data_IF_059255457806
#
_entry.id   IF_059255457806
#
_cell.length_a   1.000
_cell.length_b   1.000
_cell.length_c   1.000
_cell.angle_alpha   90.00
_cell.angle_beta   90.00
_cell.angle_gamma   90.00
#
_symmetry.space_group_name_H-M   'P 1'
#
loop_
_entity.id
_entity.type
_entity.pdbx_description
1 polymer ?
#
# COMPACT_ATOMS: atom_id res chain seq x y z
N UNK A 1 -13.00 -13.15 -14.70
CA UNK A 1 -12.22 -12.88 -16.07
C UNK A 1 -11.37 -11.34 -15.80
N UNK A 2 -10.49 -11.30 -16.65
CA UNK A 2 -9.99 -9.64 -16.41
C UNK A 2 -10.85 -8.93 -17.17
N UNK A 3 -10.64 -7.94 -16.30
CA UNK A 3 -12.12 -6.54 -16.72
C UNK A 3 -11.18 -5.45 -17.70
N UNK A 4 -10.11 -4.83 -16.79
CA UNK A 4 -9.34 -4.27 -17.81
C UNK A 4 -7.65 -4.53 -17.30
N UNK A 5 -7.16 -3.81 -18.00
CA UNK A 5 -5.29 -3.87 -17.95
C UNK A 5 -5.05 -2.44 -18.17
N UNK A 6 -4.73 -1.56 -17.54
CA UNK A 6 -4.24 -0.15 -17.74
C UNK A 6 -2.61 0.22 -17.15
N UNK A 7 -2.15 1.25 -17.43
CA UNK A 7 -0.38 1.98 -17.11
C UNK A 7 -1.04 2.75 -16.74
N UNK A 8 -1.42 3.03 -15.48
CA UNK A 8 -1.83 4.73 -15.03
C UNK A 8 -0.65 4.92 -14.01
N UNK A 9 -0.28 6.16 -14.39
CA UNK A 9 0.96 6.47 -13.14
C UNK A 9 0.75 6.32 -11.70
N UNK A 10 1.35 7.03 -10.65
CA UNK A 10 0.94 6.52 -9.53
C UNK A 10 -0.02 7.80 -9.07
N UNK A 11 0.34 9.11 -9.37
CA UNK A 11 -0.41 10.51 -9.77
C UNK A 11 -1.99 9.39 -9.97
N UNK A 12 -2.68 8.82 -10.90
CA UNK A 12 -3.56 8.18 -11.54
C UNK A 12 -4.84 6.80 -10.36
N UNK A 13 -3.41 6.26 -9.93
CA UNK A 13 -3.89 5.90 -8.80
C UNK A 13 -4.38 6.25 -7.95
N UNK A 14 -3.41 7.31 -7.53
CA UNK A 14 -3.85 8.18 -6.09
C UNK A 14 -4.47 9.52 -6.55
N UNK A 15 -5.51 9.46 -7.32
CA UNK A 15 -6.14 10.60 -7.90
C UNK A 15 -6.34 11.52 -7.62
N UNK A 16 -6.62 12.84 -7.30
CA UNK A 16 -6.94 13.94 -6.49
C UNK A 16 -8.69 14.40 -6.73
N UNK A 17 -8.73 13.92 -8.37
CA UNK A 17 -10.04 13.90 -9.09
C UNK A 17 -10.70 13.06 -9.11
N UNK A 18 -10.75 11.72 -9.24
CA UNK A 18 -11.26 10.43 -8.25
C UNK A 18 -11.69 9.98 -7.12
N UNK A 19 -12.69 9.62 -6.34
CA UNK A 19 -12.76 9.18 -5.03
C UNK A 19 -12.43 7.68 -5.41
N UNK A 20 -11.05 7.10 -5.89
CA UNK A 20 -10.35 5.97 -5.71
C UNK A 20 -9.96 5.67 -3.90
N UNK A 21 -10.47 4.57 -3.26
CA UNK A 21 -9.69 3.29 -2.32
C UNK A 21 -9.24 2.43 -2.88
N UNK A 22 -8.12 2.15 -1.95
CA UNK A 22 -7.47 0.90 -2.41
C UNK A 22 -7.30 0.78 -0.90
N UNK A 23 -8.05 -0.84 -0.77
CA UNK A 23 -8.18 -1.68 0.39
C UNK A 23 -7.45 -2.66 0.51
N UNK A 24 -6.48 -3.41 1.51
CA UNK A 24 -5.79 -4.39 1.62
C UNK A 24 -6.79 -5.36 1.78
N UNK A 25 -7.00 -6.71 1.70
CA UNK A 25 -8.19 -6.99 2.58
C UNK A 25 -7.72 -7.86 3.86
N UNK A 26 -7.85 -7.93 5.11
CA UNK A 26 -7.53 -8.88 6.08
C UNK A 26 -6.73 -9.89 5.95
N UNK A 27 -7.18 -11.32 4.90
CA UNK A 27 -6.51 -12.12 4.43
C UNK A 27 -4.69 -12.17 3.62
N UNK A 28 -4.87 -10.66 3.27
CA UNK A 28 -3.60 -10.44 3.06
C UNK A 28 -2.10 -10.34 3.73
N UNK A 29 -1.01 -10.79 3.40
CA UNK A 29 -0.11 -10.87 4.63
C UNK A 29 0.23 -9.86 5.43
N UNK A 30 0.48 -9.43 6.46
CA UNK A 30 1.27 -8.11 6.90
C UNK A 30 2.11 -7.39 5.72
N UNK A 31 2.27 -6.21 6.28
CA UNK A 31 3.75 -5.13 5.78
C UNK A 31 4.69 -5.59 6.50
N UNK A 32 5.31 -6.32 5.51
CA UNK A 32 6.92 -6.98 5.57
C UNK A 32 7.88 -5.98 5.31
N UNK A 33 7.91 -5.86 4.38
CA UNK A 33 8.75 -4.53 3.49
C UNK A 33 10.04 -4.20 4.75
N UNK A 34 11.32 -3.87 4.40
CA UNK A 34 12.46 -3.38 5.32
C UNK A 34 12.98 -2.79 4.48
N UNK A 35 14.40 -2.23 5.43
CA UNK A 35 15.35 -1.13 4.51
C UNK A 35 15.83 -0.97 3.27
N UNK A 36 15.77 -2.40 3.32
CA UNK A 36 16.56 -2.52 1.75
C UNK A 36 15.43 -2.37 0.30
N UNK A 37 14.41 -2.88 0.91
CA UNK A 37 13.00 -2.53 0.15
C UNK A 37 12.43 -1.44 -0.07
N UNK A 38 12.94 -0.81 1.18
CA UNK A 38 12.41 0.83 0.53
C UNK A 38 13.79 1.90 0.22
N UNK A 39 14.51 1.21 0.19
CA UNK A 39 16.04 1.75 -0.88
C UNK A 39 15.84 1.49 -1.81
N UNK A 40 15.81 0.17 -2.25
CA UNK A 40 15.30 -0.17 -3.66
C UNK A 40 14.34 0.75 -4.74
N UNK A 41 12.92 0.80 -3.68
CA UNK A 41 11.88 1.89 -4.33
C UNK A 41 12.37 2.74 -4.51
N UNK A 42 13.09 4.10 -3.38
CA UNK A 42 13.29 5.11 -3.75
C UNK A 42 14.34 5.55 -4.46
N UNK A 43 15.53 4.44 -4.44
CA UNK A 43 16.43 4.48 -5.48
C UNK A 43 15.77 4.21 -6.67
N UNK A 44 15.30 3.53 -7.26
CA UNK A 44 14.68 2.85 -8.66
C UNK A 44 14.00 4.35 -8.95
N UNK A 45 13.10 5.10 -8.15
CA UNK A 45 12.00 5.85 -8.62
C UNK A 45 13.22 7.21 -8.65
N UNK A 46 14.14 7.59 -7.85
CA UNK A 46 15.07 9.00 -8.11
C UNK A 46 16.05 8.86 -8.96
N UNK A 47 16.57 7.57 -8.76
CA UNK A 47 17.84 7.45 -10.19
C UNK A 47 17.61 7.17 -11.16
N UNK A 48 16.37 6.97 -11.51
CA UNK A 48 15.86 6.50 -13.25
C UNK A 48 15.04 8.23 -13.98
N UNK A 49 14.65 8.00 -15.02
CA UNK A 49 13.99 8.82 -15.58
C UNK A 49 12.58 8.41 -15.30
N UNK A 50 11.47 9.96 -15.23
CA UNK A 50 10.48 9.88 -15.35
C UNK A 50 9.52 8.96 -15.73
N UNK A 51 8.62 8.06 -15.42
CA UNK A 51 7.98 7.36 -15.58
C UNK A 51 8.65 5.91 -15.45
N UNK A 52 9.17 5.80 -14.53
CA UNK A 52 9.96 4.33 -13.90
C UNK A 52 8.92 3.18 -13.68
N UNK A 53 8.93 2.34 -14.28
CA UNK A 53 7.67 1.12 -14.37
C UNK A 53 8.11 0.12 -12.98
N UNK A 54 7.47 0.15 -12.24
CA UNK A 54 7.14 -0.49 -11.06
C UNK A 54 6.91 -1.85 -10.79
N UNK A 55 6.32 -2.45 -11.58
CA UNK A 55 5.75 -3.29 -11.66
C UNK A 55 4.63 -3.34 -12.07
N UNK A 56 3.83 -4.78 -11.40
CA UNK A 56 1.95 -4.44 -11.74
C UNK A 56 1.19 -4.59 -10.15
N UNK A 57 -0.24 -3.78 -10.16
CA UNK A 57 -0.86 -4.49 -8.70
C UNK A 57 -2.27 -5.07 -9.70
N UNK A 58 -2.65 -6.11 -9.16
CA UNK A 58 -3.60 -6.93 -9.38
C UNK A 58 -5.08 -6.49 -7.91
N UNK A 59 -6.23 -6.05 -8.69
CA UNK A 59 -7.37 -5.36 -8.14
C UNK A 59 -8.51 -5.47 -8.13
N UNK A 60 -9.26 -5.94 -7.49
CA UNK A 60 -10.86 -6.73 -7.55
C UNK A 60 -11.35 -5.69 -7.82
N UNK A 61 -12.81 -4.95 -8.83
CA UNK A 61 -13.18 -4.14 -8.41
C UNK A 61 -14.69 -4.24 -7.15
N UNK A 62 -14.21 -3.56 -6.31
CA UNK A 62 -15.08 -3.41 -5.13
C UNK A 62 -16.56 -2.77 -5.53
N UNK A 63 -17.10 -2.29 -4.55
CA UNK A 63 -18.28 -2.00 -4.79
C UNK A 63 -18.30 -0.20 -4.74
N UNK A 64 -19.02 0.10 -6.24
CA UNK A 64 -19.02 1.53 -6.42
C UNK A 64 -20.07 1.98 -5.00
N UNK A 65 -20.11 3.09 -4.16
CA UNK A 65 -20.21 3.65 -2.97
C UNK A 65 -21.40 4.41 -3.83
N UNK A 66 -22.69 4.41 -4.31
CA UNK A 66 -23.45 5.50 -5.21
C UNK A 66 -23.75 6.86 -4.71
N UNK A 67 -23.33 6.92 -3.08
CA UNK A 67 -23.48 7.94 -1.96
C UNK A 67 -22.38 9.37 -2.12
N UNK A 68 -21.10 8.24 -2.46
CA UNK A 68 -20.32 9.11 -2.36
C UNK A 68 -19.54 9.11 -3.91
N UNK A 69 -20.06 8.37 -4.90
CA UNK A 69 -18.99 8.05 -5.98
C UNK A 69 -17.88 7.62 -6.00
N UNK A 70 -17.64 6.81 -4.65
CA UNK A 70 -16.34 6.82 -4.47
C UNK A 70 -15.98 5.11 -4.90
N UNK A 71 -15.13 4.61 -5.82
CA UNK A 71 -14.61 3.37 -6.25
C UNK A 71 -14.12 2.85 -4.90
N UNK A 72 -14.38 1.37 -4.68
CA UNK A 72 -13.55 0.76 -3.68
C UNK A 72 -12.65 -0.54 -4.57
N UNK A 73 -11.56 -0.22 -4.58
CA UNK A 73 -10.57 -1.47 -5.05
C UNK A 73 -9.85 -2.87 -4.00
N UNK A 74 -10.18 -3.82 -3.85
CA UNK A 74 -9.62 -4.72 -2.92
C UNK A 74 -8.27 -5.19 -3.53
N UNK A 75 -6.78 -5.14 -2.80
CA UNK A 75 -5.72 -5.29 -3.58
C UNK A 75 -5.17 -6.22 -3.25
N UNK A 76 -4.95 -7.17 -4.17
CA UNK A 76 -4.78 -8.79 -3.96
C UNK A 76 -3.29 -8.94 -4.37
N UNK A 77 -3.10 -8.45 -4.92
CA UNK A 77 -1.10 -8.21 -5.05
C UNK A 77 -0.61 -6.52 -5.35
N UNK A 78 0.54 -6.67 -5.26
CA UNK A 78 1.07 -5.25 -5.10
C UNK A 78 1.10 -4.20 -3.98
N UNK A 79 0.18 -4.91 -2.56
CA UNK A 79 -0.02 -4.19 -1.46
C UNK A 79 0.66 -3.48 -0.87
N UNK A 80 2.41 -3.90 -0.86
CA UNK A 80 3.25 -3.93 -0.01
C UNK A 80 3.80 -2.68 -1.25
N UNK A 81 3.99 -2.70 -2.02
CA UNK A 81 4.79 -1.12 -2.94
C UNK A 81 3.63 -0.55 -2.50
N UNK A 82 2.70 -0.25 -2.87
CA UNK A 82 1.21 0.58 -2.81
C UNK A 82 1.38 1.42 -1.59
N UNK A 83 1.36 0.45 -0.36
CA UNK A 83 1.27 0.87 1.23
C UNK A 83 2.97 1.80 1.19
N UNK A 84 4.44 1.25 0.55
CA UNK A 84 4.94 2.04 0.72
C UNK A 84 5.34 3.07 -0.20
N UNK A 85 4.75 3.45 -1.14
CA UNK A 85 4.34 4.79 -2.05
C UNK A 85 3.72 5.72 -0.97
N UNK A 86 2.50 5.39 -0.77
CA UNK A 86 1.79 6.20 0.45
C UNK A 86 2.59 6.71 1.82
N UNK A 87 3.41 5.95 2.17
CA UNK A 87 4.49 6.37 3.18
C UNK A 87 5.69 7.07 2.65
N UNK A 88 5.85 6.89 1.61
CA UNK A 88 7.05 8.06 0.94
C UNK A 88 6.05 9.02 0.45
N UNK A 89 5.29 9.36 -0.36
CA UNK A 89 4.21 10.49 -0.45
C UNK A 89 3.81 11.20 1.35
N UNK A 90 3.80 10.65 2.32
CA UNK A 90 3.23 11.45 3.67
C UNK A 90 4.84 12.12 4.12
N UNK A 91 6.17 10.56 4.10
CA UNK A 91 6.96 11.84 4.35
C UNK A 91 7.31 12.92 3.77
N UNK A 92 7.52 12.88 2.42
CA UNK A 92 7.57 14.39 1.48
C UNK A 92 6.89 15.38 2.07
N UNK A 93 5.42 15.13 1.75
CA UNK A 93 4.63 16.25 2.42
C UNK A 93 4.63 16.51 3.47
N UNK A 94 5.00 15.83 4.77
CA UNK A 94 5.81 16.07 5.96
C UNK A 94 7.16 16.62 6.24
N UNK A 95 7.64 16.50 5.35
CA UNK A 95 9.37 17.91 5.14
C UNK A 95 8.82 19.22 4.51
N UNK A 96 7.94 18.51 3.05
CA UNK A 96 7.96 20.41 2.72
C UNK A 96 6.91 20.96 3.84
N UNK A 97 5.99 20.17 5.11
CA UNK A 97 5.30 21.28 5.89
C UNK A 97 6.29 21.55 7.18
N UNK A 98 7.14 21.28 6.72
CA UNK A 98 8.44 21.80 8.23
C UNK A 98 8.91 23.24 7.67
N UNK A 99 9.05 23.07 6.01
CA UNK A 99 9.33 24.90 5.73
C UNK A 99 8.08 25.56 5.11
N UNK A 100 6.47 25.32 5.60
CA UNK A 100 5.45 26.04 5.56
C UNK A 100 5.20 27.60 5.17
N UNK A 101 6.38 28.08 6.06
CA UNK A 101 6.61 29.68 6.30
C UNK A 101 7.45 30.27 4.55
N UNK A 102 7.72 29.19 4.41
CA UNK A 102 8.55 29.53 2.69
C UNK A 102 7.56 29.34 1.60
N UNK A 103 6.10 28.61 1.67
CA UNK A 103 5.07 28.37 0.81
C UNK A 103 4.34 29.56 0.97
N UNK A 104 4.40 30.41 -0.46
CA UNK A 104 3.24 30.85 -1.01
C UNK A 104 1.84 30.23 -1.18
N UNK A 105 0.41 30.81 -1.10
CA UNK A 105 -0.88 30.68 -1.94
C UNK A 105 -0.54 29.66 -2.91
N UNK A 106 -0.05 30.28 -3.90
CA UNK A 106 0.02 29.61 -5.42
C UNK A 106 0.63 28.08 -4.86
N UNK A 107 1.53 28.35 -4.82
CA UNK A 107 2.55 26.89 -4.44
C UNK A 107 1.18 25.63 -3.61
N UNK A 108 1.14 26.50 -2.37
CA UNK A 108 0.56 25.75 -1.07
C UNK A 108 -1.16 24.79 -2.31
N UNK A 109 -1.41 25.77 -2.79
CA UNK A 109 -2.94 25.61 -3.97
C UNK A 109 -2.62 24.72 -4.77
N UNK A 110 -1.53 24.45 -5.76
CA UNK A 110 -1.83 23.36 -7.00
C UNK A 110 -0.59 22.79 -6.63
N UNK A 111 0.51 22.49 -5.76
CA UNK A 111 1.22 21.31 -5.47
C UNK A 111 1.26 20.58 -4.31
N UNK A 112 1.17 21.28 -2.77
CA UNK A 112 0.85 20.96 -1.66
C UNK A 112 -0.31 20.00 -1.25
N UNK A 113 -1.48 20.85 -1.58
CA UNK A 113 -2.65 20.47 -1.13
C UNK A 113 -3.13 19.13 -2.25
N UNK A 114 -2.66 19.15 -3.30
CA UNK A 114 -3.02 17.75 -4.13
C UNK A 114 -2.16 16.70 -3.37
N UNK A 115 -0.95 16.87 -3.18
CA UNK A 115 -0.16 15.73 -2.50
C UNK A 115 -0.39 15.22 -1.40
N UNK A 116 -1.26 16.08 -0.61
CA UNK A 116 -1.94 15.85 0.75
C UNK A 116 -3.23 14.97 0.23
N UNK A 117 -4.05 15.45 -0.67
CA UNK A 117 -5.06 15.24 -1.01
C UNK A 117 -4.71 13.25 -1.87
N UNK A 118 -3.76 12.92 -2.09
CA UNK A 118 -3.27 11.96 -2.63
C UNK A 118 -3.43 10.99 -1.27
N UNK A 119 -3.20 11.18 -0.47
CA UNK A 119 -3.13 10.12 1.05
C UNK A 119 -4.56 10.67 1.67
N UNK A 120 -5.54 11.36 1.93
CA UNK A 120 -6.46 11.64 2.61
C UNK A 120 -8.02 12.12 1.35
N UNK A 121 -8.77 11.58 1.71
CA UNK A 121 -9.63 12.29 0.73
C UNK A 121 -9.93 13.69 1.23
N UNK A 122 -10.47 14.42 -0.02
CA UNK A 122 -10.85 15.48 0.28
C UNK A 122 -12.07 15.81 0.87
N UNK A 123 -13.21 15.30 0.01
CA UNK A 123 -14.56 15.34 0.85
C UNK A 123 -14.50 14.65 2.06
N UNK A 124 -13.56 13.68 2.62
CA UNK A 124 -13.98 13.12 4.37
C UNK A 124 -12.41 13.10 4.24
N UNK A 125 -12.11 14.24 5.51
CA UNK A 125 -10.71 13.85 6.31
C UNK A 125 -10.09 12.83 7.02
N UNK A 126 -11.58 12.10 7.18
CA UNK A 126 -11.47 11.00 7.81
C UNK A 126 -10.97 9.44 7.25
N UNK A 127 -10.45 10.19 6.16
CA UNK A 127 -10.50 8.38 5.09
C UNK A 127 -9.49 8.53 4.39
N UNK A 128 -8.76 7.66 4.17
CA UNK A 128 -7.62 7.50 3.92
C UNK A 128 -7.90 6.88 2.58
N UNK A 129 -6.87 7.20 1.17
CA UNK A 129 -7.06 6.33 -0.03
C UNK A 129 -6.31 5.20 -0.35
N UNK A 130 -5.11 4.83 0.88
CA UNK A 130 -5.08 3.13 1.15
C UNK A 130 -5.31 3.22 2.24
N UNK A 131 -5.96 2.02 2.85
CA UNK A 131 -6.86 0.97 3.78
C UNK A 131 -5.56 0.20 3.69
N UNK A 132 -4.32 0.26 4.78
CA UNK A 132 -3.59 -0.99 4.84
C UNK A 132 -4.10 -2.26 5.73
N UNK A 133 -3.57 -3.33 5.82
CA UNK A 133 -4.26 -4.98 6.75
C UNK A 133 -4.42 -4.24 7.36
N UNK A 134 -5.17 -4.98 8.45
CA UNK A 134 -5.40 -4.13 10.02
C UNK A 134 -5.07 -5.27 10.60
N UNK A 135 -4.00 -6.79 10.45
CA UNK A 135 -2.98 -7.35 11.23
C UNK A 135 -2.19 -6.57 12.08
N UNK A 136 -1.57 -7.06 13.04
CA UNK A 136 -0.18 -6.35 13.50
C UNK A 136 -0.22 -4.88 13.66
N UNK A 137 -1.60 -4.11 14.06
CA UNK A 137 -1.64 -2.80 13.63
C UNK A 137 -1.45 -1.69 12.81
N UNK A 138 -1.28 -2.64 11.58
CA UNK A 138 -0.22 -1.72 10.23
C UNK A 138 -1.32 -0.53 10.30
N UNK A 139 -3.00 -1.15 9.85
CA UNK A 139 -3.53 0.05 9.52
C UNK A 139 -3.97 1.31 11.18
N UNK A 140 -3.76 0.99 11.75
CA UNK A 140 -3.80 1.93 13.36
C UNK A 140 -2.26 2.87 13.62
N UNK A 141 -1.35 1.99 12.92
CA UNK A 141 -0.13 2.61 13.26
C UNK A 141 -0.16 3.48 11.53
N UNK A 142 -0.45 3.18 10.80
CA UNK A 142 -0.87 3.75 9.28
C UNK A 142 -1.59 5.39 9.19
N UNK A 143 -2.79 4.94 10.00
CA UNK A 143 -3.57 6.38 10.69
C UNK A 143 -3.19 6.93 11.17
N UNK A 144 -2.33 6.53 12.39
CA UNK A 144 -1.31 7.48 13.70
C UNK A 144 -0.29 8.17 12.39
N UNK A 145 0.36 7.61 11.57
CA UNK A 145 1.23 8.51 11.04
C UNK A 145 0.53 9.26 10.08
N UNK A 146 -0.55 9.61 9.33
CA UNK A 146 -1.10 10.26 8.66
C UNK A 146 -1.97 11.32 9.53
N UNK A 147 -2.51 10.71 10.64
CA UNK A 147 -3.16 12.14 11.83
C UNK A 147 -1.98 12.84 11.94
N UNK A 148 -0.87 12.21 12.33
CA UNK A 148 0.20 12.87 13.29
C UNK A 148 0.76 14.75 12.08
N UNK A 149 1.21 13.47 10.89
CA UNK A 149 2.24 14.45 9.60
C UNK A 149 1.03 15.09 8.79
N UNK A 150 0.26 14.45 8.76
CA UNK A 150 -0.91 14.91 7.35
C UNK A 150 -2.52 15.77 7.45
N UNK A 151 -2.66 15.46 8.76
CA UNK A 151 -3.62 16.11 9.43
C UNK A 151 -4.93 15.32 8.92
N UNK A 152 -4.85 13.88 9.21
CA UNK A 152 -6.32 12.87 9.17
C UNK A 152 -6.63 13.38 10.54
N UNK A 153 -8.13 13.31 9.97
CA UNK A 153 -9.14 13.56 10.81
C UNK A 153 -9.89 12.11 11.94
N UNK A 154 -8.96 11.88 12.28
CA UNK A 154 -9.45 10.49 13.50
C UNK A 154 -8.90 11.16 14.94
N UNK A 155 -10.36 10.30 16.03
CA UNK A 155 -10.20 10.30 17.05
C UNK A 155 -9.12 9.20 17.91
N UNK A 156 -7.91 9.13 18.01
CA UNK A 156 -7.33 7.94 18.39
C UNK A 156 -5.90 8.38 18.98
N UNK A 157 -5.40 6.97 20.40
CA UNK A 157 -4.36 7.50 20.61
C UNK A 157 -3.21 7.13 20.04
N UNK A 158 -2.22 7.42 20.22
CA UNK A 158 -0.33 7.12 19.77
C UNK A 158 -0.80 5.37 20.07
N UNK A 159 -0.14 4.90 19.38
CA UNK A 159 -0.45 3.19 19.33
C UNK A 159 0.88 2.75 20.19
N UNK A 160 1.22 2.49 20.97
CA UNK A 160 2.17 1.37 21.68
C UNK A 160 2.90 0.68 20.80
N UNK A 161 4.69 0.90 21.24
CA UNK A 161 5.63 0.39 20.76
C UNK A 161 5.51 0.67 18.96
N UNK A 162 4.88 1.59 18.71
CA UNK A 162 4.89 2.51 17.16
C UNK A 162 6.05 2.75 16.41
N UNK A 163 7.13 3.26 17.45
CA UNK A 163 8.70 3.10 16.45
C UNK A 163 9.17 2.21 16.60
N UNK A 164 9.30 0.67 17.17
CA UNK A 164 9.56 -0.40 16.76
C UNK A 164 8.78 -1.22 15.59
N UNK A 165 7.79 -1.00 15.23
CA UNK A 165 6.71 -1.38 13.95
C UNK A 165 6.99 -1.17 12.55
N UNK A 166 7.21 -1.45 11.79
CA UNK A 166 7.38 -1.28 9.97
C UNK A 166 7.03 -0.52 9.48
N UNK A 167 6.13 -0.43 9.58
CA UNK A 167 4.63 0.90 9.21
C UNK A 167 5.30 2.46 9.47
N UNK A 168 6.09 2.61 11.14
CA UNK A 168 6.78 3.39 11.55
C UNK A 168 8.46 3.41 11.22
N UNK A 169 9.01 2.58 11.14
CA UNK A 169 10.34 2.44 10.80
C UNK A 169 10.15 2.89 9.37
N UNK A 170 9.50 2.60 8.21
CA UNK A 170 9.18 2.93 6.68
C UNK A 170 9.56 5.01 6.69
N UNK A 171 8.10 5.15 7.43
CA UNK A 171 7.84 6.64 7.10
C UNK A 171 9.43 7.02 8.07
N UNK A 172 9.51 7.24 8.51
CA UNK A 172 11.25 7.90 9.43
C UNK A 172 12.04 7.16 8.25
N UNK A 173 12.43 6.09 7.68
CA UNK A 173 13.60 6.23 6.85
C UNK A 173 13.12 7.10 5.82
N UNK A 174 12.38 7.31 5.00
CA UNK A 174 12.12 8.26 4.27
C UNK A 174 12.11 9.85 4.14
N UNK A 175 11.31 9.72 5.30
CA UNK A 175 11.71 11.33 6.25
C UNK A 175 12.93 11.70 6.49
N UNK A 176 13.84 10.60 7.08
CA UNK A 176 14.75 10.87 7.34
C UNK A 176 16.11 11.54 5.80
N UNK A 177 16.01 10.50 5.14
CA UNK A 177 16.86 10.27 3.85
C UNK A 177 16.39 11.54 3.24
N UNK A 178 15.06 12.12 2.79
CA UNK A 178 14.55 13.42 2.18
C UNK A 178 14.92 14.47 3.11
N UNK A 179 15.35 14.42 4.43
CA UNK A 179 15.92 15.51 4.96
C UNK A 179 17.19 15.53 4.63
N UNK A 180 18.01 14.53 4.48
CA UNK A 180 19.67 14.45 4.41
C UNK A 180 19.58 15.07 2.93
N UNK A 181 19.11 14.61 1.78
CA UNK A 181 18.98 15.44 0.18
C UNK A 181 18.47 16.68 0.31
N UNK A 182 17.98 17.55 1.49
CA UNK A 182 17.62 18.84 1.61
C UNK A 182 18.28 19.67 1.95
N UNK A 183 19.52 19.11 2.66
CA UNK A 183 20.04 19.92 4.27
C UNK A 183 20.88 20.91 3.96
N UNK A 184 21.14 21.20 2.77
CA UNK A 184 22.02 22.31 2.10
C UNK A 184 21.41 23.64 1.74
N UNK A 185 19.94 23.47 1.95
CA UNK A 185 18.83 24.37 0.93
C UNK A 185 18.66 25.11 1.83
N UNK A 186 18.02 26.46 1.23
CA UNK A 186 17.22 27.55 2.11
C UNK A 186 15.72 26.98 2.12
N UNK A 187 14.39 27.66 2.79
CA UNK A 187 13.34 27.05 2.94
C UNK A 187 12.60 27.19 1.85
N UNK A 188 12.68 27.79 0.64
CA UNK A 188 11.63 27.25 -0.76
C UNK A 188 12.52 26.27 -1.59
N UNK A 189 13.89 26.21 -1.65
CA UNK A 189 14.78 25.83 -2.20
C UNK A 189 14.40 23.77 -1.47
N UNK A 190 14.18 23.81 -0.69
CA UNK A 190 13.96 22.89 0.57
C UNK A 190 12.63 21.91 -0.16
N UNK A 191 12.09 23.09 -0.53
CA UNK A 191 10.35 22.36 -0.74
C UNK A 191 10.52 22.41 -2.15
N UNK A 192 11.04 23.18 -3.13
CA UNK A 192 11.40 22.74 -4.56
C UNK A 192 12.01 21.36 -4.27
N UNK A 193 12.80 21.14 -4.34
CA UNK A 193 13.68 19.94 -4.32
C UNK A 193 12.59 18.71 -3.87
N UNK A 194 12.07 19.42 -2.66
CA UNK A 194 10.96 17.99 -2.59
C UNK A 194 9.41 17.64 -3.26
N UNK A 195 9.51 18.42 -3.62
CA UNK A 195 7.98 18.71 -5.06
C UNK A 195 8.69 18.19 -6.37
N UNK A 196 10.07 18.11 -6.36
CA UNK A 196 10.83 17.41 -7.47
C UNK A 196 10.28 15.99 -7.05
N UNK A 197 11.25 15.91 -6.46
CA UNK A 197 11.24 13.94 -5.65
C UNK A 197 9.61 13.67 -5.74
N UNK A 198 8.09 14.49 -5.70
CA UNK A 198 7.09 14.28 -5.43
C UNK A 198 6.12 14.16 -7.00
N UNK A 199 6.88 15.02 -7.97
CA UNK A 199 7.12 14.35 -9.30
C UNK A 199 7.41 13.18 -10.06
N UNK A 200 8.46 12.49 -9.76
CA UNK A 200 9.21 11.38 -9.63
C UNK A 200 8.65 10.64 -9.33
N UNK A 201 7.98 10.71 -7.83
CA UNK A 201 7.15 9.98 -7.35
C UNK A 201 5.96 9.57 -7.95
N UNK A 202 5.26 10.27 -8.43
CA UNK A 202 3.86 10.66 -8.91
C UNK A 202 3.92 10.05 -10.30
N UNK A 203 4.92 10.31 -11.36
CA UNK A 203 5.09 10.16 -12.67
C UNK A 203 5.53 8.37 -12.57
N UNK A 204 5.74 7.84 -11.75
CA UNK A 204 6.39 6.37 -12.16
C UNK A 204 4.94 5.56 -12.79
N UNK A 205 5.18 4.71 -12.99
CA UNK A 205 3.90 3.76 -14.14
C UNK A 205 3.76 2.32 -13.58
N UNK A 206 3.13 1.72 -13.53
CA UNK A 206 2.47 0.50 -12.72
C UNK A 206 1.73 -0.09 -13.84
N UNK A 207 1.51 -1.47 -13.88
CA UNK A 207 0.31 -2.07 -14.78
C UNK A 207 -0.79 -2.70 -13.23
N UNK A 208 -1.79 -1.88 -13.65
CA UNK A 208 -2.55 -1.88 -13.19
C UNK A 208 -3.91 -3.02 -13.96
N UNK A 209 -4.01 -4.26 -13.08
CA UNK A 209 -4.83 -5.55 -14.00
C UNK A 209 -6.29 -5.49 -12.81
N UNK A 210 -7.40 -5.02 -13.40
CA UNK A 210 -8.70 -5.03 -12.35
C UNK A 210 -9.24 -6.26 -12.86
N UNK A 211 -9.52 -7.40 -12.07
CA UNK A 211 -10.62 -8.62 -12.59
C UNK A 211 -11.75 -8.37 -11.55
N UNK A 212 -12.68 -9.16 -12.07
CA UNK A 212 -14.34 -9.19 -11.47
C UNK A 212 -14.27 -9.88 -10.25
N UNK A 213 -13.80 -10.96 -10.05
CA UNK A 213 -13.77 -11.75 -8.59
C UNK A 213 -12.41 -12.30 -7.96
N UNK A 214 -12.27 -12.76 -6.38
CA UNK A 214 -11.23 -12.59 -6.24
C UNK A 214 -10.67 -14.42 -6.66
N UNK A 215 -11.87 -15.14 -6.93
CA UNK A 215 -11.26 -16.59 -8.04
C UNK A 215 -10.49 -16.31 -8.86
N UNK A 216 -10.68 -15.22 -9.54
CA UNK A 216 -10.21 -14.10 -10.87
C UNK A 216 -8.19 -14.33 -10.70
N UNK A 217 -8.53 -13.31 -9.38
CA UNK A 217 -7.84 -12.43 -9.15
C UNK A 217 -6.52 -13.77 -8.53
N UNK A 218 -6.49 -14.38 -7.75
CA UNK A 218 -5.92 -16.02 -7.04
C UNK A 218 -5.27 -16.16 -8.25
N UNK A 219 -5.64 -16.89 -9.31
CA UNK A 219 -5.95 -17.15 -10.54
C UNK A 219 -4.67 -16.48 -11.51
N UNK A 220 -5.09 -15.42 -11.41
CA UNK A 220 -4.33 -14.22 -12.09
C UNK A 220 -2.53 -14.25 -10.98
N UNK A 221 -2.50 -13.84 -10.14
CA UNK A 221 -1.93 -13.88 -9.35
C UNK A 221 -0.80 -15.03 -8.80
N UNK A 222 -1.67 -16.47 -9.41
CA UNK A 222 -1.09 -17.99 -8.79
C UNK A 222 -0.02 -17.39 -10.44
N UNK A 223 -0.35 -17.77 -11.70
CA UNK A 223 0.11 -17.60 -12.78
C UNK A 223 1.67 -16.14 -12.62
N UNK A 224 1.72 -15.33 -12.47
CA UNK A 224 2.20 -13.89 -12.38
C UNK A 224 3.40 -14.50 -11.72
N UNK A 225 3.44 -15.06 -10.35
CA UNK A 225 4.33 -15.40 -8.97
C UNK A 225 4.95 -16.23 -9.48
N UNK A 226 4.82 -17.17 -10.77
CA UNK A 226 5.93 -18.52 -11.06
C UNK A 226 7.36 -17.97 -11.86
N UNK A 227 7.27 -15.99 -11.83
CA UNK A 227 8.32 -15.47 -12.41
C UNK A 227 9.01 -14.72 -11.87
N UNK A 228 8.52 -14.24 -10.90
CA UNK A 228 9.16 -13.57 -9.40
C UNK A 228 9.28 -13.89 -8.38
N UNK A 229 9.53 -13.50 -7.20
CA UNK A 229 10.25 -13.58 -5.93
C UNK A 229 9.37 -14.69 -5.47
N UNK A 230 9.53 -16.23 -5.15
CA UNK A 230 8.56 -17.28 -4.98
C UNK A 230 7.87 -16.92 -3.51
N UNK A 231 6.42 -16.75 -3.57
CA UNK A 231 5.99 -16.95 -2.49
C UNK A 231 5.95 -17.90 -1.45
N UNK A 232 5.87 -17.82 -0.01
CA UNK A 232 6.11 -18.80 0.65
C UNK A 232 5.17 -20.11 0.07
N UNK A 233 5.50 -21.47 0.15
CA UNK A 233 4.31 -22.59 0.11
C UNK A 233 2.61 -22.46 0.95
N UNK A 234 3.36 -21.88 1.83
CA UNK A 234 2.06 -21.90 2.73
C UNK A 234 0.98 -20.66 2.19
N UNK A 235 1.56 -19.79 1.60
CA UNK A 235 0.58 -18.67 1.07
C UNK A 235 0.17 -18.97 -0.49
N UNK A 236 1.33 -19.96 -0.83
CA UNK A 236 0.70 -20.58 -1.96
C UNK A 236 -0.81 -21.16 -1.77
N UNK A 237 -0.41 -22.18 -0.76
CA UNK A 237 -1.37 -22.59 -0.45
C UNK A 237 -2.99 -22.19 -0.04
N UNK A 238 -2.68 -21.00 1.17
CA UNK A 238 -4.13 -20.15 1.67
C UNK A 238 -4.50 -19.63 -0.29
N UNK A 239 -3.38 -19.16 -0.87
CA UNK A 239 -4.78 -18.10 -2.11
C UNK A 239 -4.61 -18.92 -2.81
N UNK A 240 -4.59 -20.31 -3.36
CA UNK A 240 -5.42 -21.63 -3.79
C UNK A 240 -6.79 -21.45 -3.05
N UNK A 241 -6.72 -21.99 -1.83
CA UNK A 241 -7.78 -22.53 -1.53
C UNK A 241 -8.86 -21.54 -1.03
N UNK A 242 -8.63 -20.36 -0.23
CA UNK A 242 -9.35 -19.17 -0.63
C UNK A 242 -9.91 -18.85 -2.03
N UNK A 243 -8.90 -18.93 -2.94
CA UNK A 243 -9.17 -18.83 -4.34
C UNK A 243 -10.67 -19.57 -4.95
N UNK A 244 -10.81 -20.87 -3.94
CA UNK A 244 -11.75 -21.98 -4.65
C UNK A 244 -13.01 -21.64 -3.57
N UNK A 245 -12.76 -20.70 -2.43
CA UNK A 245 -13.94 -20.60 -1.82
C UNK A 245 -14.68 -19.58 -2.17
N UNK A 246 -13.85 -18.18 -3.26
CA UNK A 246 -14.13 -17.31 -3.27
C UNK A 246 -15.04 -17.91 -5.02
N UNK A 247 -14.37 -18.58 -6.00
CA UNK A 247 -15.31 -19.57 -6.53
C UNK A 247 -16.66 -20.06 -6.45
N UNK A 248 -17.09 -20.07 -5.38
CA UNK A 248 -18.17 -20.74 -4.61
C UNK A 248 -19.09 -19.78 -4.04
N UNK A 249 -18.55 -19.43 -3.24
CA UNK A 249 -19.11 -18.02 -1.80
C UNK A 249 -18.06 -17.31 -1.53
N UNK A 250 -18.66 -16.37 -1.76
CA UNK A 250 -17.17 -15.21 -2.10
C UNK A 250 -17.60 -14.29 -0.43
N UNK A 251 -18.74 -13.99 -0.30
CA UNK A 251 -18.97 -13.99 1.11
C UNK A 251 -18.58 -14.37 2.44
N UNK A 252 -18.25 -15.56 2.14
CA UNK A 252 -17.53 -16.69 3.19
C UNK A 252 -15.91 -16.48 3.34
N UNK A 253 -15.08 -15.73 2.52
CA UNK A 253 -13.66 -15.55 2.62
C UNK A 253 -13.56 -15.44 3.66
N UNK A 254 -13.94 -14.63 4.53
CA UNK A 254 -13.54 -14.13 5.66
C UNK A 254 -13.41 -15.34 6.68
N UNK A 255 -14.88 -15.91 6.90
CA UNK A 255 -14.65 -17.14 7.56
C UNK A 255 -13.64 -18.23 7.51
N UNK A 256 -13.53 -18.48 6.23
CA UNK A 256 -12.24 -19.48 5.77
C UNK A 256 -10.89 -18.99 6.58
N UNK A 257 -10.77 -17.64 5.68
CA UNK A 257 -9.21 -16.65 6.37
C UNK A 257 -9.24 -17.21 7.89
N UNK A 258 -10.01 -17.19 9.08
CA UNK A 258 -10.21 -17.26 10.51
C UNK A 258 -10.10 -18.69 10.71
N UNK A 259 -10.53 -19.44 9.90
CA UNK A 259 -9.98 -21.09 9.89
C UNK A 259 -8.33 -21.61 9.48
N UNK A 260 -8.03 -20.46 8.36
CA UNK A 260 -6.72 -20.85 7.99
C UNK A 260 -5.77 -20.24 8.97
N UNK A 261 -6.00 -19.14 9.55
CA UNK A 261 -5.21 -18.45 11.04
C UNK A 261 -5.21 -19.38 11.82
N UNK A 262 -6.18 -20.17 12.51
CA UNK A 262 -6.73 -21.10 13.30
C UNK A 262 -5.34 -21.92 13.45
N UNK A 263 -5.66 -23.18 12.18
CA UNK A 263 -4.53 -23.90 11.85
C UNK A 263 -3.20 -23.63 11.91
N UNK A 264 -2.66 -22.04 11.32
CA UNK A 264 -1.47 -21.64 11.98
C UNK A 264 -0.94 -21.38 13.19
N UNK A 265 -1.68 -20.94 13.59
CA UNK A 265 -1.83 -20.58 15.20
C UNK A 265 -1.31 -22.02 16.07
N UNK A 266 -2.25 -23.09 15.61
CA UNK A 266 -1.89 -24.57 16.11
C UNK A 266 -0.71 -24.91 15.58
N UNK A 267 -0.21 -25.19 14.77
CA UNK A 267 1.30 -25.28 14.17
C UNK A 267 2.33 -24.35 14.65
N UNK A 268 1.58 -23.19 15.27
CA UNK A 268 3.13 -22.24 16.16
C UNK A 268 3.50 -21.62 15.05
N UNK A 269 4.59 -20.73 15.21
CA UNK A 269 5.38 -19.50 14.52
C UNK A 269 6.62 -20.11 14.10
N UNK A 270 6.74 -21.40 13.67
CA UNK A 270 7.77 -21.60 13.21
C UNK A 270 7.55 -21.86 11.69
N UNK A 271 7.92 -20.89 10.81
CA UNK A 271 7.22 -21.35 9.16
C UNK A 271 8.21 -22.66 8.65
N UNK A 272 8.77 -23.22 8.90
CA UNK A 272 9.62 -25.14 8.81
C UNK A 272 8.53 -25.85 9.10
N UNK A 273 7.84 -25.85 10.27
CA UNK A 273 7.46 -26.39 11.10
C UNK A 273 5.70 -26.81 9.87
N UNK A 274 5.31 -25.47 9.48
CA UNK A 274 4.29 -25.03 8.86
C UNK A 274 3.95 -25.52 7.07
N UNK A 275 5.30 -25.39 6.70
CA UNK A 275 5.48 -25.71 5.10
C UNK A 275 5.56 -27.66 5.43
N UNK A 276 6.13 -28.11 6.49
CA UNK A 276 6.24 -29.41 6.34
C UNK A 276 4.58 -30.06 6.82
N UNK A 277 3.83 -29.29 7.72
CA UNK A 277 2.69 -30.07 7.81
C UNK A 277 1.95 -30.09 6.44
N UNK A 278 2.06 -28.41 5.88
CA UNK A 278 1.00 -28.79 4.61
C UNK A 278 1.54 -30.20 3.27
N UNK A 279 3.14 -29.78 3.31
CA UNK A 279 3.51 -31.02 2.68
C UNK A 279 3.03 -32.06 2.62
N UNK A 280 3.42 -32.25 4.01
CA UNK A 280 2.85 -33.97 4.33
C UNK A 280 1.30 -34.54 4.46
N UNK A 281 0.51 -33.32 4.13
CA UNK A 281 -0.82 -33.63 4.03
C UNK A 281 -1.03 -33.58 2.65
N UNK A 282 -0.46 -32.43 1.44
CA UNK A 282 -0.98 -32.97 0.36
C UNK A 282 -0.03 -33.74 0.05
N UNK A 283 0.82 -34.82 0.26
CA UNK A 283 1.22 -36.13 -0.67
C UNK A 283 0.68 -36.95 -0.31
N UNK A 284 -0.76 -36.82 1.60
CA UNK A 284 -1.30 -37.84 1.65
C UNK A 284 -2.30 -38.18 1.26
N UNK A 285 -3.09 -36.95 0.01
CA UNK A 285 -4.13 -37.26 -0.46
C UNK A 285 -4.53 -37.17 -1.65
#
# INVERSE_FOLDING_TARGET
MINSVEDPTVANILSTDMLKIYDIPRYQREYTWNQRDWANLYDDITQNDAGYFLGSFIVVNGTVNSKMDTIHYEVIDGQQRLTTLSLLLAAIYARVMEHKDSIDDDLMLDDVRPLRNRLILKSDKSRTRVIPQVQNHNLEDYRWILKEHIGLDVVMQKPKFLGLRKMSKAFNYFYDRLGEEVEDGSGIECVHALLDICKLVCSAVVVQITVDSHADAYTLFASLNNRGVPLSAVDLIKNMLLGKVAGVDDGRLDYYFERWQEVLRNLGDDYKTQERFFRQNYDAF
#
